data_IF_912847230445
#
_entry.id   IF_912847230445
#
_cell.length_a   1.000
_cell.length_b   1.000
_cell.length_c   1.000
_cell.angle_alpha   90.00
_cell.angle_beta   90.00
_cell.angle_gamma   90.00
#
_symmetry.space_group_name_H-M   'P 1'
#
loop_
_entity.id
_entity.type
_entity.pdbx_description
1 polymer ?
#
# COMPACT_ATOMS: atom_id res chain seq x y z
N UNK A 1 19.02 14.93 -0.82
CA UNK A 1 17.67 15.02 -0.82
C UNK A 1 16.92 13.68 -1.45
N UNK A 2 15.58 13.75 -2.10
CA UNK A 2 14.80 12.60 -2.83
C UNK A 2 13.84 13.11 -3.66
N UNK A 3 14.02 12.76 -4.60
CA UNK A 3 12.68 12.44 -6.10
C UNK A 3 11.40 11.88 -5.01
N UNK A 4 10.49 12.85 -5.21
CA UNK A 4 8.98 11.98 -5.15
C UNK A 4 8.21 12.10 -6.00
N UNK A 5 7.35 11.24 -6.02
CA UNK A 5 6.25 10.39 -7.49
C UNK A 5 4.84 10.35 -6.02
N UNK A 6 4.35 11.89 -5.82
CA UNK A 6 3.46 11.80 -4.81
C UNK A 6 2.16 11.80 -5.46
N UNK A 7 1.46 10.20 -5.47
CA UNK A 7 0.28 9.23 -5.93
C UNK A 7 -0.73 8.92 -4.67
N UNK A 8 -1.47 9.59 -4.78
CA UNK A 8 -2.63 9.24 -4.03
C UNK A 8 -3.28 8.19 -4.48
N UNK A 9 -4.70 7.85 -4.01
CA UNK A 9 -5.42 7.08 -4.23
C UNK A 9 -5.97 7.61 -5.63
N UNK A 10 -5.96 7.07 -6.91
CA UNK A 10 -6.50 7.20 -8.20
C UNK A 10 -7.58 6.73 -8.22
N UNK A 11 -8.52 7.81 -8.27
CA UNK A 11 -10.12 7.49 -8.98
C UNK A 11 -10.01 7.07 -9.97
N UNK A 12 -10.86 6.24 -10.76
CA UNK A 12 -10.95 5.43 -12.25
C UNK A 12 -11.90 6.62 -13.26
N UNK A 13 -12.34 7.52 -12.60
CA UNK A 13 -12.64 8.65 -13.18
C UNK A 13 -11.57 9.76 -13.73
N UNK A 14 -10.59 10.06 -13.09
CA UNK A 14 -9.29 10.91 -12.68
C UNK A 14 -8.21 10.17 -13.67
N UNK A 15 -8.50 8.80 -14.10
CA UNK A 15 -7.23 8.44 -14.81
C UNK A 15 -7.56 7.33 -15.90
N UNK A 16 -9.07 7.27 -16.38
CA UNK A 16 -9.50 6.43 -17.29
C UNK A 16 -10.67 7.22 -18.19
N UNK A 17 -10.61 7.37 -19.47
CA UNK A 17 -11.87 7.61 -20.38
C UNK A 17 -12.60 6.93 -20.34
N UNK A 18 -14.10 7.17 -20.22
CA UNK A 18 -15.16 6.31 -20.17
C UNK A 18 -14.98 5.91 -22.26
N UNK A 19 -15.56 4.54 -21.83
CA UNK A 19 -15.57 4.02 -23.04
C UNK A 19 -17.23 3.50 -23.15
N UNK A 20 -18.19 3.15 -23.71
CA UNK A 20 -19.14 2.56 -23.91
C UNK A 20 -19.09 0.57 -24.28
N UNK A 21 -19.49 0.19 -23.97
CA UNK A 21 -19.78 -1.60 -24.23
C UNK A 21 -18.69 -1.95 -23.38
N UNK A 22 -18.20 -1.64 -22.67
CA UNK A 22 -17.18 -2.69 -22.33
C UNK A 22 -17.87 -3.89 -21.02
N UNK A 23 -17.01 -4.96 -21.58
CA UNK A 23 -17.70 -6.15 -20.58
C UNK A 23 -16.95 -6.03 -19.19
N UNK A 24 -17.16 -6.61 -18.20
CA UNK A 24 -16.54 -7.03 -16.84
C UNK A 24 -14.79 -6.93 -16.98
N UNK A 25 -14.35 -7.49 -17.68
CA UNK A 25 -12.98 -8.63 -17.85
C UNK A 25 -12.28 -6.47 -18.48
N UNK A 26 -13.00 -6.74 -19.55
CA UNK A 26 -12.38 -5.19 -20.24
C UNK A 26 -12.33 -4.19 -19.34
N UNK A 27 -12.89 -3.84 -18.52
CA UNK A 27 -13.10 -2.83 -17.33
C UNK A 27 -12.18 -3.11 -16.42
N UNK A 28 -12.06 -4.31 -16.14
CA UNK A 28 -10.64 -4.81 -14.80
C UNK A 28 -9.60 -4.23 -15.34
N UNK A 29 -9.07 -4.69 -16.90
CA UNK A 29 -7.95 -4.71 -17.88
C UNK A 29 -7.71 -3.22 -17.92
N UNK A 30 -8.65 -3.00 -18.36
CA UNK A 30 -8.53 -0.76 -18.48
C UNK A 30 -8.24 -0.50 -17.29
N UNK A 31 -8.78 -0.46 -16.36
CA UNK A 31 -8.74 0.42 -15.27
C UNK A 31 -7.10 -0.52 -14.27
N UNK A 32 -6.87 -1.83 -14.39
CA UNK A 32 -5.37 -2.25 -14.56
C UNK A 32 -4.06 -1.48 -15.04
N UNK A 33 -4.15 -1.34 -17.04
CA UNK A 33 -3.45 -0.35 -17.61
C UNK A 33 -3.74 0.86 -17.23
N UNK A 34 -4.42 1.51 -17.19
CA UNK A 34 -4.04 3.04 -16.61
C UNK A 34 -3.90 3.42 -15.52
N UNK A 35 -3.51 2.44 -14.40
CA UNK A 35 -2.45 2.96 -13.11
C UNK A 35 -1.84 2.24 -13.66
N UNK A 36 -1.19 1.25 -14.18
CA UNK A 36 0.14 0.84 -14.73
C UNK A 36 0.56 1.81 -15.04
N UNK A 37 0.13 2.73 -16.12
CA UNK A 37 0.57 3.38 -17.21
C UNK A 37 0.81 4.59 -16.20
N UNK A 38 -0.07 5.07 -15.56
CA UNK A 38 0.19 6.27 -14.55
C UNK A 38 1.57 6.26 -13.63
N UNK A 39 1.42 5.10 -13.29
CA UNK A 39 2.94 4.81 -12.47
C UNK A 39 4.05 4.86 -12.50
N UNK A 40 4.04 4.41 -14.00
CA UNK A 40 5.59 4.60 -15.52
C UNK A 40 5.37 5.66 -15.97
N UNK A 41 4.53 6.56 -16.00
CA UNK A 41 4.65 7.71 -16.30
C UNK A 41 4.94 8.81 -15.46
N UNK A 42 4.82 8.77 -14.12
CA UNK A 42 5.44 9.65 -13.05
C UNK A 42 7.00 9.06 -12.91
N UNK A 43 7.49 7.65 -12.86
CA UNK A 43 8.53 7.51 -12.49
C UNK A 43 9.17 7.69 -13.45
N UNK A 44 8.78 7.83 -14.65
CA UNK A 44 9.83 8.01 -15.72
C UNK A 44 10.28 9.08 -15.95
N UNK A 45 9.16 10.33 -15.30
CA UNK A 45 9.34 12.25 -15.19
C UNK A 45 10.44 12.24 -14.10
N UNK A 46 10.08 11.96 -12.84
CA UNK A 46 10.93 11.46 -11.71
C UNK A 46 12.37 11.55 -12.24
N UNK A 47 12.47 9.97 -13.08
CA UNK A 47 13.90 10.14 -13.28
C UNK A 47 14.66 11.22 -14.17
N UNK A 48 13.33 11.94 -15.53
CA UNK A 48 14.05 13.45 -15.63
C UNK A 48 14.85 14.23 -14.87
N UNK A 49 13.58 14.63 -13.63
CA UNK A 49 13.79 15.29 -12.89
C UNK A 49 14.95 15.24 -12.32
N UNK A 50 15.20 14.09 -11.62
CA UNK A 50 16.50 13.24 -10.79
C UNK A 50 17.49 14.03 -11.71
N UNK A 51 17.87 13.48 -13.02
CA UNK A 51 18.82 13.93 -13.62
C UNK A 51 20.03 13.07 -13.44
N UNK A 52 21.24 13.08 -13.63
CA UNK A 52 22.32 12.72 -13.33
C UNK A 52 22.76 12.45 -11.30
N UNK A 53 22.11 13.19 -10.83
CA UNK A 53 22.01 13.61 -9.61
C UNK A 53 21.64 12.03 -8.43
N UNK A 54 22.48 11.84 -7.37
CA UNK A 54 22.95 10.46 -6.71
C UNK A 54 21.08 10.37 -5.79
N UNK A 55 19.97 11.05 -6.08
CA UNK A 55 19.37 10.89 -5.17
C UNK A 55 18.02 9.90 -5.75
N UNK A 56 17.43 8.91 -4.24
CA UNK A 56 16.10 8.12 -4.45
C UNK A 56 15.36 8.85 -5.00
N UNK A 57 14.31 7.84 -5.89
CA UNK A 57 12.97 8.18 -6.13
C UNK A 57 12.41 7.30 -5.41
N UNK A 58 11.50 7.90 -4.47
CA UNK A 58 10.38 7.44 -3.46
C UNK A 58 8.85 7.95 -4.35
N UNK A 59 8.63 6.00 -4.43
CA UNK A 59 6.76 6.34 -4.94
C UNK A 59 5.79 6.07 -3.92
N UNK A 60 4.70 6.64 -3.95
CA UNK A 60 3.56 6.63 -2.95
C UNK A 60 2.54 5.94 -3.74
N UNK A 61 1.07 5.21 -2.66
CA UNK A 61 0.13 4.74 -3.31
C UNK A 61 -0.92 4.33 -2.09
N UNK A 62 -2.35 4.53 -2.76
CA UNK A 62 -3.10 4.08 -1.88
C UNK A 62 -4.09 3.09 -2.46
N UNK A 63 -3.74 1.75 -1.94
CA UNK A 63 -4.43 0.82 -3.06
C UNK A 63 -4.66 -0.80 -2.54
N UNK A 64 -5.15 -1.99 -3.03
CA UNK A 64 -5.03 -3.27 -2.74
C UNK A 64 -3.93 -3.60 -3.41
N UNK A 65 -3.23 -4.14 -3.04
CA UNK A 65 -1.98 -5.21 -4.05
C UNK A 65 -2.16 -7.12 -3.76
N UNK A 66 -2.15 -7.74 -5.05
CA UNK A 66 -1.98 -9.25 -5.06
C UNK A 66 -1.49 -9.76 -3.40
N UNK A 67 -2.16 -10.39 -2.86
CA UNK A 67 -1.52 -11.09 -1.36
C UNK A 67 -1.35 -10.24 -0.33
N UNK A 68 -2.27 -9.23 -0.21
CA UNK A 68 -2.32 -8.63 0.86
C UNK A 68 -3.09 -9.13 1.44
N UNK A 69 -2.28 -8.95 3.07
CA UNK A 69 -3.23 -9.45 4.47
C UNK A 69 -4.35 -8.27 4.47
N UNK A 70 -5.63 -8.33 4.44
CA UNK A 70 -6.60 -7.54 4.68
C UNK A 70 -6.90 -7.54 6.21
N UNK A 71 -7.57 -6.56 6.83
CA UNK A 71 -8.30 -6.65 7.92
C UNK A 71 -9.82 -6.05 7.93
N UNK A 72 -10.55 -6.73 9.09
CA UNK A 72 -12.38 -6.52 8.59
C UNK A 72 -12.37 -4.47 8.44
N UNK A 73 -11.62 -3.80 8.56
CA UNK A 73 -11.53 -2.18 8.84
C UNK A 73 -11.35 -1.54 7.21
N UNK A 74 -10.62 -2.66 6.57
CA UNK A 74 -9.89 -2.53 5.50
C UNK A 74 -11.50 -2.36 4.24
N UNK A 75 -11.61 -1.34 3.84
CA UNK A 75 -13.25 -1.01 3.10
C UNK A 75 -12.47 -1.61 1.29
N UNK A 76 -13.49 -2.28 1.16
CA UNK A 76 -12.97 -2.53 -0.80
C UNK A 76 -13.23 -1.63 -1.51
N UNK A 77 -11.97 -1.42 -2.23
CA UNK A 77 -11.70 0.12 -3.50
C UNK A 77 -12.43 -0.74 -4.48
N UNK A 78 -12.56 0.08 -5.70
CA UNK A 78 -12.58 -0.36 -6.86
C UNK A 78 -13.76 -1.61 -7.33
N UNK A 79 -14.48 -1.42 -6.53
CA UNK A 79 -15.61 -2.65 -6.49
C UNK A 79 -16.57 -2.69 -8.09
N UNK A 80 -16.15 -3.49 -8.27
CA UNK A 80 -16.64 -4.05 -9.79
C UNK A 80 -15.80 -3.82 -10.86
N UNK A 81 -14.61 -3.57 -10.55
CA UNK A 81 -13.75 -3.42 -11.54
C UNK A 81 -11.68 -3.96 -11.18
N UNK A 82 -11.38 -3.48 -10.21
CA UNK A 82 -10.02 -3.68 -9.70
C UNK A 82 -10.17 -4.39 -8.15
N UNK A 83 -10.04 -5.69 -8.47
CA UNK A 83 -9.84 -6.40 -6.94
C UNK A 83 -8.34 -6.29 -6.04
N UNK A 84 -7.12 -6.57 -6.95
CA UNK A 84 -6.51 -6.51 -6.35
C UNK A 84 -5.28 -5.52 -7.17
N UNK A 85 -3.89 -5.07 -7.06
CA UNK A 85 -2.94 -4.43 -7.84
C UNK A 85 -2.04 -5.68 -8.03
N UNK A 86 -1.43 -6.27 -9.37
CA UNK A 86 -0.16 -7.05 -8.88
C UNK A 86 0.99 -6.06 -8.71
N UNK A 87 1.83 -6.28 -7.92
CA UNK A 87 2.76 -5.64 -7.74
C UNK A 87 4.24 -5.28 -8.38
N UNK A 88 4.39 -6.79 -8.92
CA UNK A 88 5.06 -6.38 -10.66
C UNK A 88 4.81 -5.88 -11.36
N UNK A 89 3.60 -4.73 -11.41
CA UNK A 89 3.16 -4.13 -12.45
C UNK A 89 3.66 -2.27 -11.96
N UNK A 90 4.24 -2.53 -10.36
CA UNK A 90 4.91 -1.42 -10.10
C UNK A 90 6.39 -0.53 -10.66
N UNK A 91 6.63 0.44 -10.62
CA UNK A 91 7.81 1.19 -11.86
C UNK A 91 9.34 0.87 -10.92
N UNK A 92 10.41 0.92 -11.00
CA UNK A 92 11.27 0.37 -10.45
C UNK A 92 12.20 1.37 -9.35
N UNK A 93 10.81 1.99 -8.37
CA UNK A 93 11.47 2.98 -7.63
C UNK A 93 12.42 2.33 -6.34
N UNK A 94 13.23 3.33 -6.03
CA UNK A 94 14.57 2.98 -5.12
C UNK A 94 13.58 2.71 -3.23
N UNK A 95 12.17 3.55 -3.03
CA UNK A 95 11.41 2.88 -2.38
C UNK A 95 9.85 3.25 -2.80
N UNK A 96 8.82 2.39 -2.35
CA UNK A 96 7.18 2.09 -2.61
C UNK A 96 6.65 2.28 -1.53
N UNK A 97 6.03 3.44 -0.51
CA UNK A 97 5.62 3.32 0.20
C UNK A 97 3.99 3.54 -0.15
N UNK A 98 3.35 2.63 0.32
CA UNK A 98 2.04 2.17 -0.10
C UNK A 98 0.73 2.21 1.31
N UNK A 99 -0.03 3.46 1.24
CA UNK A 99 -1.37 2.61 2.24
C UNK A 99 -2.52 2.21 2.07
N UNK A 100 -3.63 1.94 2.47
CA UNK A 100 -4.81 1.40 2.95
C UNK A 100 -4.81 0.15 3.65
N UNK A 101 -4.36 -0.29 3.22
CA UNK A 101 -3.80 -1.97 4.38
C UNK A 101 -3.47 -1.67 5.81
N UNK A 102 -4.18 -1.80 6.69
CA UNK A 102 -3.63 -1.88 7.94
C UNK A 102 -2.79 -2.69 8.63
N UNK A 103 -2.45 -3.79 8.09
CA UNK A 103 -1.34 -4.66 8.62
C UNK A 103 0.32 -4.25 7.62
N UNK A 104 1.19 -4.14 8.62
CA UNK A 104 2.08 -3.34 8.10
C UNK A 104 3.08 -4.65 7.09
N UNK A 105 3.24 -4.86 6.17
CA UNK A 105 3.72 -5.95 5.68
C UNK A 105 4.37 -5.95 3.86
N UNK A 106 5.70 -6.51 3.80
CA UNK A 106 5.70 -6.48 2.62
C UNK A 106 5.47 -7.02 1.28
N UNK A 107 5.62 -6.64 0.08
CA UNK A 107 4.69 -6.98 -1.18
C UNK A 107 5.42 -7.68 -1.99
N UNK A 108 5.26 -9.02 -2.48
CA UNK A 108 5.32 -10.21 -3.33
C UNK A 108 6.70 -10.27 -3.32
N UNK A 109 7.55 -10.39 -1.92
CA UNK A 109 9.05 -10.47 -1.55
C UNK A 109 9.78 -9.39 -1.42
N UNK A 110 9.26 -7.80 -2.30
CA UNK A 110 10.01 -7.03 -2.59
C UNK A 110 10.30 -5.81 -1.05
N UNK A 111 11.51 -5.88 -0.47
CA UNK A 111 11.57 -5.17 0.90
C UNK A 111 11.18 -4.18 0.59
N UNK A 112 11.81 -3.36 -0.59
CA UNK A 112 11.40 -1.81 -0.85
C UNK A 112 9.89 -1.44 -1.47
N UNK A 113 9.03 -1.97 -1.43
CA UNK A 113 7.72 -1.78 -1.52
C UNK A 113 7.14 -2.37 -0.39
N UNK A 114 6.07 -1.56 0.10
CA UNK A 114 5.60 -1.73 2.17
C UNK A 114 4.28 -1.21 2.02
N UNK A 115 3.28 -2.06 3.09
CA UNK A 115 2.14 -1.18 3.42
C UNK A 115 3.08 -0.84 5.26
N UNK A 116 2.81 0.33 5.47
CA UNK A 116 3.30 0.77 7.37
C UNK A 116 1.91 0.06 8.52
N UNK A 117 0.88 0.07 7.19
CA UNK A 117 -0.13 -0.75 8.22
C UNK A 117 -0.75 1.29 8.66
N UNK A 118 -2.01 0.66 9.99
CA UNK A 118 -2.37 1.87 10.82
C UNK A 118 -1.77 2.06 12.06
N UNK A 119 -1.15 2.90 12.44
CA UNK A 119 -0.62 3.45 13.59
C UNK A 119 -1.42 2.85 14.68
N UNK A 120 -2.66 2.75 14.90
CA UNK A 120 -3.49 1.79 16.01
C UNK A 120 -4.42 1.08 15.39
N UNK A 121 -4.72 0.15 16.60
CA UNK A 121 -5.68 -0.84 15.89
C UNK A 121 -7.22 -0.07 15.51
N UNK A 122 -7.39 -0.62 13.94
CA UNK A 122 -8.90 -0.01 13.77
C UNK A 122 -9.62 -0.93 13.37
N UNK A 123 -9.84 -1.66 13.71
CA UNK A 123 -10.51 -2.91 14.25
C UNK A 123 -10.03 -4.11 14.82
N UNK A 124 -10.82 -5.29 16.13
CA UNK A 124 -10.62 -6.14 16.76
C UNK A 124 -9.53 -7.11 16.09
N UNK A 125 -9.61 -7.45 15.08
CA UNK A 125 -9.14 -8.29 14.32
C UNK A 125 -7.25 -7.68 14.28
N UNK A 126 -7.31 -6.76 14.78
CA UNK A 126 -6.03 -5.83 14.71
C UNK A 126 -5.51 -5.91 16.05
N UNK A 127 -6.24 -6.37 17.21
CA UNK A 127 -6.12 -5.97 18.62
C UNK A 127 -4.62 -6.94 18.64
N UNK A 128 -3.43 -7.01 19.85
CA UNK A 128 -2.67 -7.97 20.25
C UNK A 128 -1.68 -7.74 18.73
N UNK A 129 -1.55 -7.17 17.51
CA UNK A 129 -0.85 -6.78 17.22
C UNK A 129 0.17 -5.82 17.22
N UNK A 130 1.29 -6.03 16.46
CA UNK A 130 2.53 -4.88 16.69
C UNK A 130 1.92 -3.92 15.47
N UNK A 131 1.82 -2.06 15.91
CA UNK A 131 1.96 -1.01 15.21
C UNK A 131 3.34 -0.90 14.93
N UNK A 132 3.24 -0.02 13.61
CA UNK A 132 4.68 0.47 13.12
C UNK A 132 4.40 1.27 12.38
N UNK A 133 5.75 2.58 12.03
CA UNK A 133 5.95 3.48 11.70
C UNK A 133 6.82 2.94 11.10
N UNK A 134 7.09 3.28 9.63
CA UNK A 134 8.68 2.43 8.95
C UNK A 134 9.68 4.10 9.36
N UNK A 135 11.03 3.55 9.53
CA UNK A 135 11.77 4.46 9.53
C UNK A 135 13.07 4.06 8.69
N UNK A 136 12.62 4.94 7.18
CA UNK A 136 13.96 4.63 5.59
C UNK A 136 14.30 4.95 5.92
N UNK A 137 16.16 4.65 5.68
CA UNK A 137 16.90 5.35 5.54
C UNK A 137 17.54 5.06 3.89
N UNK A 138 18.34 5.90 2.95
CA UNK A 138 19.24 5.99 2.20
C UNK A 138 20.10 6.51 2.39
N UNK A 139 20.71 5.79 1.29
CA UNK A 139 22.64 6.31 1.24
C UNK A 139 22.94 6.22 -0.24
N UNK A 140 23.97 7.43 -0.47
CA UNK A 140 24.60 7.41 -1.68
C UNK A 140 23.33 7.47 -2.80
N UNK A 141 21.80 7.18 -2.98
CA UNK A 141 20.36 7.26 -3.55
C UNK A 141 20.03 5.94 -3.75
N UNK A 142 20.49 5.92 -2.78
CA UNK A 142 19.60 3.66 -2.92
C UNK A 142 19.29 3.74 -1.33
N UNK A 143 18.05 2.20 -1.14
CA UNK A 143 17.58 2.14 -0.07
C UNK A 143 18.50 1.54 0.28
N UNK A 144 19.10 1.70 2.22
CA UNK A 144 19.73 1.15 3.00
C UNK A 144 19.03 0.07 3.95
N UNK A 145 18.19 0.80 4.25
CA UNK A 145 17.23 0.11 5.46
C UNK A 145 15.96 0.43 5.79
N UNK A 146 15.19 -0.29 5.93
CA UNK A 146 13.92 0.13 6.66
C UNK A 146 13.49 -0.65 8.17
N UNK A 147 13.41 0.10 9.23
CA UNK A 147 13.51 -0.58 10.52
C UNK A 147 11.76 -0.10 10.54
N UNK A 148 11.69 -1.04 11.57
CA UNK A 148 10.05 -0.84 12.06
C UNK A 148 10.09 0.24 13.60
N UNK A 149 9.69 0.87 13.39
CA UNK A 149 9.33 1.49 15.07
C UNK A 149 7.94 0.90 15.23
N UNK A 150 8.26 0.11 16.70
CA UNK A 150 6.50 0.08 17.29
C UNK A 150 6.28 1.47 18.00
N UNK A 151 4.69 1.40 17.55
CA UNK A 151 4.14 2.44 18.09
C UNK A 151 3.27 1.87 19.38
N UNK A 152 3.65 3.15 20.70
CA UNK A 152 2.92 2.38 21.99
C UNK A 152 1.40 2.73 21.83
N UNK A 153 0.60 1.56 22.43
CA UNK A 153 -0.29 1.32 22.99
C UNK A 153 -1.00 1.83 23.70
N UNK A 154 -1.83 3.28 23.87
CA UNK A 154 -2.50 2.98 24.59
C UNK A 154 -3.68 3.31 25.02
N UNK A 155 -4.39 2.81 24.29
CA UNK A 155 -5.85 1.90 25.14
C UNK A 155 -5.72 0.46 24.77
N UNK A 156 -5.83 -0.18 25.88
CA UNK A 156 -6.30 -1.38 25.62
C UNK A 156 -7.34 -2.48 25.29
N UNK A 157 -6.80 -3.50 24.08
CA UNK A 157 -8.74 -4.33 23.73
C UNK A 157 -8.43 -5.41 23.54
N UNK A 158 -9.44 -6.01 23.67
CA UNK A 158 -9.39 -7.52 24.01
C UNK A 158 -10.59 -8.21 22.94
N UNK A 159 -10.04 -9.61 22.49
CA UNK A 159 -10.85 -10.59 21.98
C UNK A 159 -11.49 -11.68 22.61
N UNK A 160 -12.90 -11.83 23.14
CA UNK A 160 -13.17 -12.83 24.33
C UNK A 160 -14.16 -13.83 23.41
N UNK A 161 -13.68 -15.21 22.92
CA UNK A 161 -14.43 -16.41 22.24
C UNK A 161 -14.31 -17.34 23.05
N UNK A 162 -15.85 -18.13 22.88
CA UNK A 162 -15.85 -19.55 23.34
C UNK A 162 -17.36 -19.31 23.47
N UNK A 163 -17.89 -20.26 24.51
CA UNK A 163 -19.14 -20.36 24.98
C UNK A 163 -19.01 -19.75 25.95
N UNK A 164 -19.87 -19.30 27.10
CA UNK A 164 -20.59 -18.82 28.49
C UNK A 164 -19.39 -19.24 29.52
N UNK A 165 -19.44 -20.19 29.58
CA UNK A 165 -18.22 -20.78 30.85
C UNK A 165 -16.70 -20.05 30.18
N UNK A 166 -16.40 -20.44 29.06
CA UNK A 166 -15.04 -20.11 28.53
C UNK A 166 -14.56 -18.41 28.78
N UNK A 167 -15.65 -17.71 28.00
CA UNK A 167 -15.82 -15.98 28.31
C UNK A 167 -15.97 -15.74 29.59
N UNK A 168 -16.51 -16.57 30.75
CA UNK A 168 -16.83 -16.20 32.43
C UNK A 168 -15.12 -16.56 32.79
N UNK A 169 -14.90 -17.22 32.11
CA UNK A 169 -12.98 -17.35 32.91
C UNK A 169 -12.04 -16.51 32.14
N UNK A 170 -11.63 -15.42 31.41
CA UNK A 170 -11.05 -14.98 30.68
C UNK A 170 -11.18 -13.49 31.06
#
# INVERSE_FOLDING_TARGET
GAVLCPIPFLRPRDIITSQAGLNGIEKQQHLLAAITDYYQQQYADACKLRGDQPLPIIATGHLTTVGASKSDAVRDIYIGTLDAFPAQNFPPADYIALGHIHRAQIIGGMEHVRYCGSPIPLSFDECGKSKYVHLVTFSNGKLESVENLNVPVTQPMAVLKGDLASITAQ
#
